data_IF_873543630052
#
_entry.id   IF_873543630052
#
_cell.length_a   1.000
_cell.length_b   1.000
_cell.length_c   1.000
_cell.angle_alpha   90.00
_cell.angle_beta   90.00
_cell.angle_gamma   90.00
#
_symmetry.space_group_name_H-M   'P 1'
#
loop_
_entity.id
_entity.type
_entity.pdbx_description
1 polymer ?
2 non-polymer ?
3 non-polymer ?
4 water ?
#
# COMPACT_ATOMS: atom_id res chain seq x y z
N UNK A 2 18.07 -5.20 19.37
CA UNK A 2 17.38 -4.03 18.84
C UNK A 2 18.08 -3.48 17.60
N UNK A 3 17.43 -2.51 16.95
CA UNK A 3 17.94 -1.86 15.74
C UNK A 3 18.07 -2.81 14.55
N UNK A 4 17.40 -3.96 14.62
CA UNK A 4 17.35 -4.89 13.49
C UNK A 4 15.94 -5.45 13.31
N UNK A 5 15.53 -5.63 12.06
CA UNK A 5 14.23 -6.22 11.76
C UNK A 5 14.40 -7.52 10.98
N UNK A 6 13.79 -8.59 11.49
CA UNK A 6 13.82 -9.88 10.82
C UNK A 6 12.90 -9.88 9.61
N UNK A 7 13.40 -10.34 8.47
CA UNK A 7 12.59 -10.46 7.26
C UNK A 7 12.71 -11.86 6.67
N UNK A 8 11.56 -12.47 6.36
CA UNK A 8 11.56 -13.79 5.75
C UNK A 8 11.01 -13.74 4.33
N UNK A 9 11.75 -14.35 3.40
CA UNK A 9 11.29 -14.46 2.02
C UNK A 9 10.59 -15.80 1.82
N UNK A 10 9.36 -15.74 1.33
CA UNK A 10 8.48 -16.91 1.32
C UNK A 10 8.55 -17.71 0.02
N UNK A 11 9.23 -17.17 -0.98
CA UNK A 11 9.44 -17.88 -2.25
C UNK A 11 10.53 -17.21 -3.08
N UNK A 12 10.86 -17.83 -4.21
CA UNK A 12 11.87 -17.29 -5.12
C UNK A 12 11.34 -16.07 -5.87
N UNK A 13 10.03 -15.87 -5.79
CA UNK A 13 9.39 -14.71 -6.41
C UNK A 13 9.52 -13.46 -5.54
N UNK A 14 9.89 -13.66 -4.28
CA UNK A 14 10.00 -12.57 -3.32
C UNK A 14 11.34 -11.85 -3.43
N UNK A 15 11.33 -10.54 -3.18
CA UNK A 15 12.56 -9.77 -3.14
C UNK A 15 12.64 -8.95 -1.85
N UNK A 16 13.86 -8.80 -1.33
CA UNK A 16 14.10 -8.05 -0.10
C UNK A 16 13.74 -6.58 -0.22
N UNK A 17 13.00 -6.06 0.78
CA UNK A 17 12.73 -4.62 0.90
C UNK A 17 14.02 -3.83 1.05
N UNK A 18 14.11 -2.70 0.36
CA UNK A 18 15.26 -1.81 0.48
C UNK A 18 14.79 -0.37 0.33
N UNK A 19 15.30 0.52 1.19
CA UNK A 19 14.88 1.91 1.11
C UNK A 19 15.75 2.70 0.14
N UNK A 20 15.13 3.69 -0.49
CA UNK A 20 15.76 4.45 -1.57
C UNK A 20 16.97 5.27 -1.11
N UNK A 21 16.72 6.26 -0.26
CA UNK A 21 17.80 7.10 0.25
C UNK A 21 18.17 6.72 1.68
N UNK A 22 19.34 7.18 2.11
CA UNK A 22 19.89 6.83 3.42
C UNK A 22 18.98 7.24 4.58
N UNK A 23 18.32 8.38 4.44
CA UNK A 23 17.48 8.90 5.51
C UNK A 23 16.00 8.72 5.21
N UNK A 24 15.71 7.90 4.20
CA UNK A 24 14.34 7.67 3.75
C UNK A 24 13.48 6.98 4.80
N UNK A 25 12.20 7.32 4.79
CA UNK A 25 11.27 6.80 5.78
C UNK A 25 10.92 5.34 5.52
N UNK A 26 10.61 5.01 4.28
CA UNK A 26 10.07 3.70 3.97
C UNK A 26 10.93 2.76 3.15
N UNK A 27 10.67 1.47 3.29
CA UNK A 27 11.35 0.44 2.52
C UNK A 27 10.46 0.01 1.36
N UNK A 28 10.90 0.27 0.13
CA UNK A 28 10.13 -0.06 -1.06
C UNK A 28 9.80 -1.54 -1.14
N UNK A 29 8.56 -1.85 -1.50
CA UNK A 29 8.08 -3.22 -1.55
C UNK A 29 7.93 -3.71 -2.99
N UNK A 30 8.46 -4.90 -3.26
CA UNK A 30 8.39 -5.49 -4.59
C UNK A 30 7.22 -6.46 -4.70
N UNK A 31 6.45 -6.35 -5.77
CA UNK A 31 5.39 -7.31 -6.05
C UNK A 31 6.00 -8.67 -6.36
N UNK A 32 5.38 -9.73 -5.87
CA UNK A 32 5.88 -11.08 -6.09
C UNK A 32 5.07 -11.81 -7.15
N UNK A 33 4.24 -11.07 -7.88
CA UNK A 33 3.39 -11.67 -8.90
C UNK A 33 2.99 -10.66 -9.98
N UNK A 34 2.61 -11.19 -11.14
CA UNK A 34 2.16 -10.36 -12.25
C UNK A 34 0.64 -10.39 -12.36
N UNK A 35 0.02 -9.21 -12.31
CA UNK A 35 -1.44 -9.11 -12.28
C UNK A 35 -1.97 -8.01 -13.20
N UNK A 36 -3.03 -8.32 -13.94
CA UNK A 36 -3.77 -7.32 -14.70
C UNK A 36 -5.04 -6.94 -13.95
N UNK A 37 -5.25 -5.64 -13.75
CA UNK A 37 -6.43 -5.16 -13.05
C UNK A 37 -7.33 -4.32 -13.96
N UNK A 38 -8.57 -4.76 -14.13
CA UNK A 38 -9.56 -4.01 -14.89
C UNK A 38 -10.07 -2.84 -14.06
N UNK A 39 -10.76 -1.88 -14.70
CA UNK A 39 -11.38 -0.79 -13.94
C UNK A 39 -12.28 -1.29 -12.82
N UNK A 40 -12.15 -0.69 -11.64
CA UNK A 40 -12.95 -1.02 -10.45
C UNK A 40 -12.66 -2.41 -9.89
N UNK A 41 -11.62 -3.07 -10.39
CA UNK A 41 -11.24 -4.39 -9.89
C UNK A 41 -10.39 -4.26 -8.62
N UNK A 42 -10.75 -5.05 -7.61
CA UNK A 42 -10.04 -5.06 -6.34
C UNK A 42 -9.26 -6.36 -6.18
N UNK A 43 -8.16 -6.30 -5.43
CA UNK A 43 -7.33 -7.48 -5.20
C UNK A 43 -6.38 -7.28 -4.02
N UNK A 44 -5.89 -8.39 -3.48
CA UNK A 44 -4.82 -8.37 -2.50
C UNK A 44 -3.57 -8.96 -3.14
N UNK A 45 -2.54 -8.15 -3.31
CA UNK A 45 -1.36 -8.57 -4.05
C UNK A 45 -0.27 -9.11 -3.13
N UNK A 46 0.14 -10.35 -3.38
CA UNK A 46 1.14 -11.02 -2.57
C UNK A 46 2.53 -10.43 -2.78
N UNK A 47 3.28 -10.32 -1.69
CA UNK A 47 4.67 -9.89 -1.75
C UNK A 47 5.57 -11.09 -1.49
N UNK A 48 4.97 -12.15 -0.96
CA UNK A 48 5.69 -13.34 -0.51
C UNK A 48 6.78 -12.95 0.48
N UNK A 49 6.50 -11.91 1.26
CA UNK A 49 7.45 -11.40 2.24
C UNK A 49 6.78 -11.28 3.61
N UNK A 50 7.47 -11.77 4.64
CA UNK A 50 6.98 -11.64 6.00
C UNK A 50 8.00 -10.94 6.88
N UNK A 51 7.52 -10.14 7.82
CA UNK A 51 8.40 -9.43 8.74
C UNK A 51 8.00 -9.70 10.19
N UNK A 52 8.85 -9.28 11.12
CA UNK A 52 8.56 -9.42 12.54
C UNK A 52 8.77 -8.10 13.27
N UNK A 53 7.82 -7.20 13.09
CA UNK A 53 7.83 -5.91 13.77
C UNK A 53 7.70 -6.12 15.27
N UNK A 54 8.63 -5.57 16.05
CA UNK A 54 8.64 -5.74 17.51
C UNK A 54 7.48 -5.02 18.19
N UNK A 55 7.12 -5.46 19.39
CA UNK A 55 6.04 -4.86 20.15
C UNK A 55 6.33 -3.39 20.44
N UNK A 56 5.28 -2.56 20.37
CA UNK A 56 5.43 -1.14 20.57
C UNK A 56 5.55 -0.40 19.25
N UNK A 57 5.40 -1.13 18.15
CA UNK A 57 5.51 -0.55 16.82
C UNK A 57 4.42 -1.06 15.89
N UNK A 58 4.13 -0.29 14.84
CA UNK A 58 3.23 -0.74 13.79
C UNK A 58 3.86 -0.46 12.43
N UNK A 59 3.54 -1.29 11.44
CA UNK A 59 4.02 -1.10 10.09
C UNK A 59 2.95 -0.47 9.21
N UNK A 60 3.36 0.50 8.41
CA UNK A 60 2.44 1.15 7.48
C UNK A 60 2.75 0.75 6.05
N UNK A 61 2.03 -0.26 5.56
CA UNK A 61 2.16 -0.69 4.18
C UNK A 61 1.36 0.27 3.30
N UNK A 62 2.04 1.28 2.77
CA UNK A 62 1.37 2.37 2.07
C UNK A 62 1.84 2.55 0.64
N UNK A 63 1.30 3.56 -0.03
CA UNK A 63 1.58 3.80 -1.44
C UNK A 63 2.82 4.66 -1.66
N UNK A 64 3.33 4.63 -2.88
CA UNK A 64 4.40 5.52 -3.30
C UNK A 64 3.78 6.71 -4.03
N UNK A 65 4.45 7.86 -3.97
CA UNK A 65 3.93 9.07 -4.58
C UNK A 65 3.87 8.97 -6.10
N UNK A 66 4.88 8.34 -6.68
CA UNK A 66 4.96 8.20 -8.13
C UNK A 66 3.81 7.40 -8.71
N UNK A 67 3.67 6.16 -8.26
CA UNK A 67 2.63 5.26 -8.77
C UNK A 67 1.22 5.80 -8.53
N UNK A 68 0.97 6.26 -7.31
CA UNK A 68 -0.36 6.71 -6.92
C UNK A 68 -0.80 7.99 -7.64
N UNK A 69 0.16 8.86 -7.95
CA UNK A 69 -0.15 10.13 -8.61
C UNK A 69 -0.29 9.96 -10.12
N UNK A 70 0.45 9.01 -10.68
CA UNK A 70 0.49 8.83 -12.12
C UNK A 70 -0.60 7.89 -12.63
N UNK A 71 -1.07 7.00 -11.76
CA UNK A 71 -2.06 6.00 -12.16
C UNK A 71 -3.31 6.02 -11.28
N UNK A 72 -4.30 5.22 -11.66
CA UNK A 72 -5.53 5.09 -10.89
C UNK A 72 -5.45 3.94 -9.89
N UNK A 73 -4.24 3.43 -9.67
CA UNK A 73 -4.03 2.35 -8.71
C UNK A 73 -3.98 2.90 -7.29
N UNK A 74 -5.02 2.62 -6.53
CA UNK A 74 -5.13 3.12 -5.16
C UNK A 74 -4.82 2.02 -4.14
N UNK A 75 -3.83 2.28 -3.29
CA UNK A 75 -3.47 1.34 -2.25
C UNK A 75 -3.96 1.81 -0.89
N UNK A 76 -4.86 1.03 -0.29
CA UNK A 76 -5.33 1.31 1.06
C UNK A 76 -4.23 0.99 2.06
N UNK A 77 -3.78 2.02 2.78
CA UNK A 77 -2.68 1.87 3.73
C UNK A 77 -2.96 0.77 4.76
N UNK A 78 -2.10 -0.24 4.76
CA UNK A 78 -2.25 -1.36 5.68
C UNK A 78 -1.55 -1.11 7.00
N UNK A 79 -2.20 -1.51 8.09
CA UNK A 79 -1.61 -1.40 9.41
C UNK A 79 -1.08 -2.76 9.86
N UNK A 80 0.22 -2.95 9.71
CA UNK A 80 0.84 -4.24 9.99
C UNK A 80 1.14 -4.41 11.47
N UNK A 81 0.35 -5.24 12.14
CA UNK A 81 0.49 -5.46 13.57
C UNK A 81 1.82 -6.12 13.93
N UNK A 82 2.33 -5.78 15.11
CA UNK A 82 3.51 -6.44 15.65
C UNK A 82 3.18 -7.89 15.96
N UNK A 83 3.97 -8.81 15.41
CA UNK A 83 3.74 -10.23 15.63
C UNK A 83 3.13 -10.92 14.43
N UNK A 84 2.60 -10.14 13.50
CA UNK A 84 2.06 -10.72 12.27
C UNK A 84 3.20 -11.25 11.41
N UNK A 85 3.22 -12.57 11.23
CA UNK A 85 4.30 -13.23 10.51
C UNK A 85 3.82 -13.84 9.20
N UNK A 86 2.66 -13.39 8.74
CA UNK A 86 2.10 -13.88 7.50
C UNK A 86 2.60 -13.13 6.28
N UNK A 87 2.09 -13.50 5.11
CA UNK A 87 2.47 -12.85 3.86
C UNK A 87 1.88 -11.45 3.77
N UNK A 88 2.75 -10.45 3.64
CA UNK A 88 2.31 -9.07 3.49
C UNK A 88 1.51 -8.89 2.20
N UNK A 89 0.25 -8.50 2.34
CA UNK A 89 -0.62 -8.31 1.20
C UNK A 89 -0.91 -6.85 0.93
N UNK A 90 -0.83 -6.46 -0.34
CA UNK A 90 -1.06 -5.08 -0.73
C UNK A 90 -2.52 -4.87 -1.15
N UNK A 91 -3.26 -4.15 -0.32
CA UNK A 91 -4.68 -3.89 -0.54
C UNK A 91 -4.88 -2.82 -1.61
N UNK A 92 -5.25 -3.24 -2.81
CA UNK A 92 -5.23 -2.35 -3.97
C UNK A 92 -6.56 -2.33 -4.74
N UNK A 93 -6.83 -1.21 -5.40
CA UNK A 93 -7.97 -1.10 -6.30
C UNK A 93 -7.63 -0.24 -7.51
N UNK A 94 -8.07 -0.67 -8.69
CA UNK A 94 -7.99 0.15 -9.89
C UNK A 94 -9.22 1.04 -9.97
N UNK A 95 -9.12 2.26 -9.44
CA UNK A 95 -10.28 3.14 -9.34
C UNK A 95 -10.52 3.93 -10.63
N UNK A 96 -9.98 3.45 -11.74
CA UNK A 96 -10.33 4.00 -13.04
C UNK A 96 -11.79 3.66 -13.32
N UNK A 97 -12.54 4.64 -13.81
CA UNK A 97 -13.96 4.44 -14.07
C UNK A 97 -14.18 3.39 -15.16
N UNK A 98 -15.27 2.64 -15.05
CA UNK A 98 -15.62 1.65 -16.06
C UNK A 98 -16.63 2.25 -17.03
N UNK A 99 -16.11 2.81 -18.12
CA UNK A 99 -16.93 3.52 -19.10
C UNK A 99 -17.29 2.66 -20.30
N UNK A 100 -16.91 1.38 -20.23
CA UNK A 100 -17.21 0.39 -21.27
C UNK A 100 -16.47 0.64 -22.58
N UNK A 101 -15.35 1.34 -22.53
CA UNK A 101 -14.54 1.56 -23.73
C UNK A 101 -13.54 0.42 -23.90
N UNK A 102 -13.01 0.27 -25.11
CA UNK A 102 -12.07 -0.82 -25.39
C UNK A 102 -10.78 -0.33 -26.04
N UNK A 103 -9.66 -0.94 -25.65
CA UNK A 103 -8.36 -0.62 -26.26
C UNK A 103 -7.50 -1.87 -26.43
N UNK A 104 -6.40 -1.72 -27.16
CA UNK A 104 -5.44 -2.79 -27.36
C UNK A 104 -4.19 -2.56 -26.52
N UNK A 105 -4.18 -1.46 -25.77
CA UNK A 105 -3.04 -1.10 -24.96
C UNK A 105 -3.34 -1.18 -23.47
N UNK A 106 -2.58 -2.02 -22.76
CA UNK A 106 -2.58 -1.98 -21.31
C UNK A 106 -1.70 -0.81 -20.87
N UNK A 107 -1.81 -0.44 -19.60
CA UNK A 107 -0.95 0.59 -19.04
C UNK A 107 -0.04 -0.02 -17.99
N UNK A 108 1.22 0.41 -17.95
CA UNK A 108 2.09 0.03 -16.85
C UNK A 108 1.88 1.00 -15.69
N UNK A 109 2.66 0.84 -14.63
CA UNK A 109 2.52 1.69 -13.46
C UNK A 109 3.31 2.99 -13.60
N UNK A 110 3.75 3.27 -14.82
CA UNK A 110 4.23 4.59 -15.19
C UNK A 110 3.17 5.24 -16.07
N UNK A 111 2.03 4.57 -16.18
CA UNK A 111 0.90 4.99 -17.01
C UNK A 111 1.28 5.11 -18.49
N UNK A 112 2.28 4.34 -18.90
CA UNK A 112 2.66 4.27 -20.31
C UNK A 112 1.97 3.09 -20.98
N UNK A 113 1.57 3.28 -22.24
CA UNK A 113 0.91 2.23 -23.01
C UNK A 113 1.86 1.08 -23.29
N UNK A 114 1.37 -0.14 -23.09
CA UNK A 114 2.19 -1.33 -23.30
C UNK A 114 1.96 -1.92 -24.69
N UNK A 115 3.03 -1.98 -25.48
CA UNK A 115 2.96 -2.54 -26.83
C UNK A 115 3.33 -4.01 -26.84
N UNK A 116 2.39 -4.85 -27.27
CA UNK A 116 2.64 -6.28 -27.40
C UNK A 116 2.65 -6.69 -28.87
N UNK A 117 3.38 -7.75 -29.18
CA UNK A 117 3.43 -8.28 -30.54
C UNK A 117 2.05 -8.76 -30.96
N UNK A 118 1.43 -9.60 -30.12
CA UNK A 118 0.07 -10.05 -30.35
C UNK A 118 -0.93 -9.10 -29.70
N UNK A 119 -1.99 -8.78 -30.42
CA UNK A 119 -2.93 -7.75 -29.98
C UNK A 119 -4.20 -8.32 -29.35
N UNK A 120 -4.49 -7.88 -28.13
CA UNK A 120 -5.70 -8.27 -27.42
C UNK A 120 -6.59 -7.07 -27.15
N UNK A 121 -7.86 -7.33 -26.85
CA UNK A 121 -8.79 -6.27 -26.50
C UNK A 121 -8.91 -6.15 -24.98
N UNK A 122 -8.67 -4.94 -24.47
CA UNK A 122 -8.79 -4.69 -23.04
C UNK A 122 -9.82 -3.60 -22.76
N UNK A 123 -10.34 -3.58 -21.54
CA UNK A 123 -11.14 -2.46 -21.08
C UNK A 123 -10.21 -1.27 -20.87
N UNK A 124 -10.64 -0.09 -21.30
CA UNK A 124 -9.83 1.11 -21.13
C UNK A 124 -9.61 1.41 -19.65
N UNK A 125 -8.37 1.74 -19.30
CA UNK A 125 -8.03 2.03 -17.92
C UNK A 125 -7.51 0.81 -17.19
N UNK A 126 -7.25 -0.25 -17.93
CA UNK A 126 -6.69 -1.47 -17.35
C UNK A 126 -5.20 -1.32 -17.13
N UNK A 127 -4.71 -1.86 -16.01
CA UNK A 127 -3.30 -1.76 -15.67
C UNK A 127 -2.65 -3.14 -15.55
N UNK A 128 -1.33 -3.17 -15.67
CA UNK A 128 -0.58 -4.40 -15.44
C UNK A 128 0.56 -4.16 -14.47
N UNK A 129 0.62 -4.99 -13.43
CA UNK A 129 1.73 -4.95 -12.49
C UNK A 129 2.61 -6.16 -12.70
N UNK A 130 3.90 -5.93 -12.91
CA UNK A 130 4.83 -7.02 -13.14
C UNK A 130 5.44 -7.49 -11.83
N UNK A 131 5.85 -8.75 -11.80
CA UNK A 131 6.63 -9.25 -10.67
C UNK A 131 7.95 -8.50 -10.60
N UNK A 132 8.27 -7.98 -9.42
CA UNK A 132 9.54 -7.31 -9.21
C UNK A 132 9.46 -5.79 -9.21
N UNK A 133 8.31 -5.25 -9.60
CA UNK A 133 8.15 -3.80 -9.61
C UNK A 133 7.86 -3.27 -8.21
N UNK A 134 8.39 -2.09 -7.91
CA UNK A 134 8.15 -1.44 -6.62
C UNK A 134 6.84 -0.66 -6.64
N UNK A 135 5.79 -1.26 -6.09
CA UNK A 135 4.47 -0.64 -6.12
C UNK A 135 4.07 -0.06 -4.77
N UNK A 136 4.84 -0.36 -3.73
CA UNK A 136 4.52 0.12 -2.39
C UNK A 136 5.77 0.26 -1.52
N UNK A 137 5.57 0.73 -0.29
CA UNK A 137 6.65 0.88 0.67
C UNK A 137 6.16 0.64 2.09
N UNK A 138 7.09 0.40 3.01
CA UNK A 138 6.74 0.10 4.40
C UNK A 138 7.42 1.06 5.37
N UNK A 139 6.62 1.76 6.17
CA UNK A 139 7.14 2.69 7.16
C UNK A 139 6.71 2.27 8.57
N UNK A 140 7.69 2.08 9.45
CA UNK A 140 7.42 1.63 10.80
C UNK A 140 7.48 2.78 11.81
N UNK A 141 6.42 2.93 12.59
CA UNK A 141 6.35 3.97 13.61
C UNK A 141 6.01 3.36 14.97
N UNK A 142 6.49 3.98 16.06
CA UNK A 142 6.15 3.50 17.40
C UNK A 142 4.72 3.87 17.78
N UNK A 143 4.06 3.00 18.53
CA UNK A 143 2.68 3.24 18.94
C UNK A 143 2.56 3.35 20.45
N UNK A 144 1.50 4.01 20.90
CA UNK A 144 1.17 4.07 22.32
C UNK A 144 -0.01 3.15 22.59
N UNK A 145 0.16 2.22 23.52
CA UNK A 145 -0.86 1.20 23.76
C UNK A 145 -1.29 1.10 25.22
N UNK A 146 -2.03 2.12 25.70
CA UNK A 146 -2.46 2.15 27.11
C UNK A 146 -3.67 1.27 27.39
N UNK A 147 -3.90 0.98 28.66
CA UNK A 147 -5.13 0.32 29.07
C UNK A 147 -6.26 1.34 29.07
N UNK A 148 -7.44 0.93 28.63
CA UNK A 148 -8.57 1.85 28.54
C UNK A 148 -9.33 1.94 29.85
N UNK A 149 -9.75 3.15 30.21
CA UNK A 149 -10.52 3.37 31.43
C UNK A 149 -11.75 4.21 31.14
N UNK A 150 -12.93 3.62 31.34
CA UNK A 150 -14.18 4.33 31.13
C UNK A 150 -14.37 5.44 32.15
N UNK A 151 -14.77 6.62 31.68
CA UNK A 151 -15.06 7.75 32.55
C UNK A 151 -16.42 8.34 32.21
N UNK A 152 -17.00 9.09 33.15
CA UNK A 152 -18.23 9.82 32.87
C UNK A 152 -17.88 11.19 32.32
N UNK A 153 -16.77 11.75 32.80
CA UNK A 153 -16.25 13.02 32.30
C UNK A 153 -14.73 12.98 32.29
N UNK A 154 -14.12 13.74 31.39
CA UNK A 154 -12.67 13.77 31.29
C UNK A 154 -12.05 14.60 32.41
N UNK A 155 -10.78 14.32 32.70
CA UNK A 155 -10.08 14.99 33.79
C UNK A 155 -9.85 16.47 33.52
N UNK A 156 -9.47 16.80 32.29
CA UNK A 156 -9.16 18.19 31.94
C UNK A 156 -9.96 18.68 30.75
N UNK A 157 -10.50 19.89 30.87
CA UNK A 157 -11.23 20.53 29.78
C UNK A 157 -10.23 21.11 28.77
N UNK A 158 -10.54 20.97 27.49
CA UNK A 158 -9.65 21.42 26.43
C UNK A 158 -10.20 22.64 25.70
N UNK A 159 -9.33 23.30 24.93
CA UNK A 159 -9.73 24.45 24.13
C UNK A 159 -10.55 24.01 22.92
N UNK A 160 -10.35 22.77 22.49
CA UNK A 160 -11.06 22.24 21.33
C UNK A 160 -12.45 21.74 21.64
N UNK A 161 -12.58 20.97 22.71
CA UNK A 161 -13.87 20.43 23.08
C UNK A 161 -14.43 19.47 22.05
N UNK A 162 -15.54 19.85 21.43
CA UNK A 162 -16.23 18.98 20.48
C UNK A 162 -16.11 19.45 19.04
N UNK A 163 -15.36 20.52 18.81
CA UNK A 163 -15.18 21.07 17.47
C UNK A 163 -14.57 20.04 16.52
N UNK A 164 -15.15 19.91 15.32
CA UNK A 164 -14.68 18.92 14.35
C UNK A 164 -15.15 19.21 12.93
N UNK A 165 -14.62 18.45 11.97
CA UNK A 165 -15.03 18.48 10.57
C UNK A 165 -15.19 19.89 9.99
N UNK A 166 -14.08 20.59 9.85
CA UNK A 166 -14.07 21.91 9.25
C UNK A 166 -14.63 23.00 10.16
N UNK A 167 -14.34 22.89 11.45
CA UNK A 167 -14.82 23.87 12.42
C UNK A 167 -14.05 25.18 12.32
N UNK A 168 -12.76 25.08 12.03
CA UNK A 168 -11.92 26.27 11.85
C UNK A 168 -12.13 26.87 10.47
N UNK A 169 -12.91 26.18 9.64
CA UNK A 169 -13.23 26.66 8.31
C UNK A 169 -12.18 26.30 7.29
N UNK A 170 -12.02 27.17 6.29
CA UNK A 170 -11.06 26.92 5.22
C UNK A 170 -10.43 28.22 4.72
X LIG B 1 -2.91 -4.12 3.92
X LIG B 1 -2.70 -4.97 4.80
X LIG B 1 -3.24 -4.82 6.03
X LIG B 1 -3.01 -5.76 6.99
X LIG B 1 -1.95 -6.02 4.54
X LIG B 1 -1.72 -6.95 5.49
X LIG B 1 -1.04 -7.90 5.24
X LIG B 1 -2.25 -6.81 6.72
X LIG B 1 -2.04 -7.69 7.63
X LIG B 1 -1.35 -7.10 8.85
X LIG B 1 -2.22 -7.10 9.83
X LIG B 1 -1.59 -7.53 11.06
X LIG B 1 -3.41 -8.26 8.14
X LIG B 1 -3.43 -8.12 9.42
X LIG B 1 -4.76 -7.59 9.85
X LIG B 1 -4.70 -6.18 10.12
X LIG B 1 -6.03 -5.46 10.64
X LIG B 1 -5.87 -3.95 10.50
X LIG B 1 -6.26 -5.81 12.13
X LIG B 1 -7.36 -5.96 9.72
X LIG B 1 -8.55 -6.93 10.37
X LIG B 1 -9.05 -6.34 11.68
X LIG B 1 -9.74 -7.01 9.37
X LIG B 1 -7.97 -8.42 10.62
X LIG B 1 -8.03 -9.15 11.94
X LIG B 1 -7.46 -8.27 13.02
X LIG B 1 -9.43 -9.50 12.27
X LIG B 1 -7.22 -10.38 11.86
X LIG C 1 -7.83 -6.29 13.34
X LIG D 1 -14.41 6.08 -7.43
#
# INVERSE_FOLDING_TARGET
MTNTLQVKLLSKNARMPERNHKTDAGYDIFSAETVVLEPQEKAVIKTDVAVSIPEGYVGLLTSRSGVSSKTHLVIETGKIDAGYHGNLGINIKNDHEDDKMQTIFLRNIDNEKIFEKERHLYKLGSYRIEKGERIAQLVIVPIWTPELKQVEEFESVSERGEKSFGSSGV
DUP O4 C4 C5 C6 N3 C2 O2 N1 C1' C2' C3' O3' O4' C4' C5' O5' PA O1A O2A N3A PB O1B O2B O3B PG O2G O1G O3G
MG MG
MG MG
#
